data_IF_493268260164
#
_entry.id   IF_493268260164
#
_cell.length_a   1.000
_cell.length_b   1.000
_cell.length_c   1.000
_cell.angle_alpha   90.00
_cell.angle_beta   90.00
_cell.angle_gamma   90.00
#
_symmetry.space_group_name_H-M   'P 1'
#
loop_
_entity.id
_entity.type
_entity.pdbx_description
1 polymer ?
#
# COMPACT_ATOMS: atom_id res chain seq x y z
N UNK A 1 -1.10 34.91 -9.45
CA UNK A 1 -0.18 34.20 -8.18
C UNK A 1 -0.06 32.65 -8.43
N UNK A 2 0.66 32.20 -9.10
CA UNK A 2 1.25 30.63 -9.51
C UNK A 2 0.98 29.95 -8.10
N UNK A 3 -0.03 28.60 -7.62
CA UNK A 3 0.35 28.21 -6.52
C UNK A 3 1.42 27.31 -6.40
N UNK A 4 2.51 27.28 -5.79
CA UNK A 4 3.53 26.73 -5.22
C UNK A 4 2.82 25.23 -4.79
N UNK A 5 2.93 24.20 -5.80
CA UNK A 5 2.93 23.12 -5.37
C UNK A 5 3.97 22.15 -4.30
N UNK A 6 3.62 22.46 -3.29
CA UNK A 6 5.06 22.00 -2.53
C UNK A 6 4.94 20.79 -1.92
N UNK A 7 5.79 19.72 -3.17
CA UNK A 7 5.68 18.20 -3.15
C UNK A 7 6.30 18.10 -1.84
N UNK A 8 5.57 17.07 -1.10
CA UNK A 8 6.13 17.00 0.05
C UNK A 8 7.12 15.66 -0.38
N UNK A 9 8.67 15.53 0.53
CA UNK A 9 9.26 14.22 -0.34
C UNK A 9 8.31 13.05 0.20
N UNK A 10 8.12 12.13 -0.76
CA UNK A 10 7.85 10.80 -0.10
C UNK A 10 8.51 9.94 1.03
N UNK A 11 7.48 9.66 1.74
CA UNK A 11 8.05 8.77 3.24
C UNK A 11 8.78 8.24 2.85
N UNK A 12 10.02 7.28 3.77
CA UNK A 12 10.93 6.30 3.39
C UNK A 12 9.91 5.16 3.05
N UNK A 13 10.53 4.56 2.21
CA UNK A 13 9.49 3.10 2.19
C UNK A 13 8.31 3.49 1.30
N UNK A 14 7.66 4.46 0.82
CA UNK A 14 6.51 4.64 -0.09
C UNK A 14 7.19 4.18 -1.53
N UNK A 15 6.37 3.68 -2.01
CA UNK A 15 6.17 3.16 -3.22
C UNK A 15 5.55 3.66 -4.54
N UNK A 16 5.68 3.67 -5.71
CA UNK A 16 4.42 3.76 -6.85
C UNK A 16 4.22 2.46 -7.49
N UNK A 17 2.62 2.61 -7.37
CA UNK A 17 2.16 1.49 -8.48
C UNK A 17 2.37 1.86 -9.61
N UNK A 18 3.15 1.45 -10.96
CA UNK A 18 3.38 1.30 -12.16
C UNK A 18 1.75 0.84 -13.01
N UNK A 19 0.93 0.35 -12.32
CA UNK A 19 -0.24 -0.58 -13.34
C UNK A 19 -1.63 0.75 -12.27
N UNK A 20 -1.26 1.14 -11.81
CA UNK A 20 -2.95 2.18 -11.36
C UNK A 20 -2.27 3.93 -11.28
N UNK A 21 -0.76 4.08 -10.81
CA UNK A 21 -0.22 5.55 -10.55
C UNK A 21 -0.40 5.49 -9.02
N UNK A 22 -0.85 5.02 -8.38
CA UNK A 22 -1.17 5.38 -7.16
C UNK A 22 0.32 4.90 -6.07
N UNK A 23 0.29 6.30 -5.51
CA UNK A 23 1.44 6.01 -3.75
C UNK A 23 0.74 5.25 -3.13
N UNK A 24 1.82 4.25 -2.46
CA UNK A 24 1.44 3.38 -0.76
C UNK A 24 2.45 3.23 -0.47
N UNK A 25 2.72 2.99 1.10
CA UNK A 25 3.38 1.95 2.00
C UNK A 25 4.38 1.04 1.12
N UNK A 26 4.87 0.70 1.07
CA UNK A 26 5.69 -0.60 1.18
C UNK A 26 5.40 -1.15 2.65
N UNK A 27 5.22 -2.04 2.38
CA UNK A 27 5.46 -3.38 3.75
C UNK A 27 5.63 -4.36 3.41
N UNK A 28 6.64 -5.10 4.57
CA UNK A 28 6.81 -6.72 4.07
C UNK A 28 5.75 -7.40 4.68
N UNK A 29 6.18 -8.92 4.40
CA UNK A 29 4.81 -9.98 4.28
C UNK A 29 5.01 -9.61 5.65
N UNK A 30 6.04 -9.97 6.60
CA UNK A 30 5.62 -10.11 8.13
C UNK A 30 4.90 -8.86 8.77
N UNK A 31 5.32 -7.43 8.50
CA UNK A 31 4.46 -6.53 8.71
C UNK A 31 2.93 -6.98 8.22
N UNK A 32 2.67 -7.56 6.90
CA UNK A 32 1.33 -7.62 6.49
C UNK A 32 0.53 -8.90 7.47
N UNK A 33 0.80 -9.76 8.05
CA UNK A 33 1.11 -10.53 8.70
C UNK A 33 0.32 -10.28 9.85
N UNK A 34 1.40 -9.58 10.58
CA UNK A 34 0.81 -8.32 11.93
C UNK A 34 -0.41 -8.16 11.67
N UNK A 35 -0.29 -7.78 10.67
CA UNK A 35 -1.73 -6.38 10.62
C UNK A 35 -3.01 -7.29 10.39
N UNK A 36 -2.94 -8.58 9.48
CA UNK A 36 -3.72 -9.28 9.30
C UNK A 36 -4.20 -9.81 10.61
N UNK A 37 -3.53 -10.32 11.59
CA UNK A 37 -3.81 -10.95 12.67
C UNK A 37 -4.14 -10.04 13.82
N UNK A 38 -3.95 -8.83 13.64
CA UNK A 38 -4.46 -7.47 14.77
C UNK A 38 -5.45 -7.60 14.21
N UNK A 39 -6.25 -7.09 13.18
CA UNK A 39 -7.67 -7.13 12.41
C UNK A 39 -8.35 -8.05 12.42
N UNK A 40 -7.75 -9.61 12.73
CA UNK A 40 -9.08 -10.48 12.43
C UNK A 40 -9.64 -11.14 14.03
N UNK A 41 -8.15 -10.78 14.79
CA UNK A 41 -8.36 -10.66 16.65
C UNK A 41 -9.40 -9.91 16.89
N UNK A 42 -9.69 -8.91 16.42
CA UNK A 42 -10.67 -7.93 16.76
C UNK A 42 -12.52 -8.56 16.28
N UNK A 43 -12.51 -9.29 15.52
CA UNK A 43 -12.91 -9.67 14.92
C UNK A 43 -14.32 -10.38 15.84
N UNK A 44 -15.81 -9.73 15.63
CA UNK A 44 -16.71 -10.51 16.47
C UNK A 44 -17.16 -11.81 15.66
N UNK A 45 -17.57 -12.45 16.56
CA UNK A 45 -18.32 -13.80 16.92
C UNK A 45 -19.61 -13.56 15.69
N UNK A 46 -19.62 -14.50 14.76
CA UNK A 46 -20.91 -14.33 13.48
C UNK A 46 -20.35 -13.12 12.86
N UNK A 47 -19.52 -12.68 12.64
CA UNK A 47 -18.87 -11.16 11.52
C UNK A 47 -19.24 -11.89 10.06
N UNK A 48 -19.89 -11.50 9.26
CA UNK A 48 -20.38 -11.71 8.22
C UNK A 48 -19.31 -11.77 6.73
N UNK A 49 -18.40 -10.70 7.17
CA UNK A 49 -16.86 -10.57 6.21
C UNK A 49 -16.42 -11.19 6.03
N UNK A 50 -15.48 -12.04 5.09
CA UNK A 50 -14.30 -13.30 5.62
C UNK A 50 -13.53 -12.18 5.62
N UNK A 51 -12.67 -13.53 7.05
CA UNK A 51 -11.21 -12.69 7.60
C UNK A 51 -10.27 -12.15 6.31
N UNK A 52 -9.66 -11.23 7.20
CA UNK A 52 -8.16 -10.14 6.30
C UNK A 52 -7.18 -11.50 5.61
N UNK A 53 -7.21 -11.40 4.37
CA UNK A 53 -5.41 -12.07 4.05
C UNK A 53 -4.85 -11.20 4.03
N UNK A 54 -3.36 -11.86 3.84
CA UNK A 54 -2.52 -10.88 3.45
C UNK A 54 -2.07 -10.25 1.83
N UNK A 55 -3.13 -10.70 1.19
CA UNK A 55 -3.60 -10.63 -0.07
C UNK A 55 -4.46 -9.14 -0.38
N UNK A 56 -5.24 -8.97 1.05
CA UNK A 56 -5.69 -7.57 1.20
C UNK A 56 -4.72 -6.22 1.22
N UNK A 57 -3.53 -6.66 1.11
CA UNK A 57 -1.98 -5.42 0.90
C UNK A 57 -2.07 -5.50 -0.42
N UNK A 58 -2.79 -5.79 -1.29
CA UNK A 58 -2.50 -6.04 -2.79
C UNK A 58 -2.51 -4.49 -3.65
N UNK A 59 -2.34 -3.86 -4.10
CA UNK A 59 -2.41 -2.50 -4.80
C UNK A 59 -3.28 -2.91 -5.74
N UNK A 60 -2.55 -3.72 -7.19
CA UNK A 60 -3.71 -4.36 -8.23
C UNK A 60 -3.29 -5.87 -8.07
N UNK A 61 -4.03 -6.54 -9.14
CA UNK A 61 -3.82 -8.19 -9.35
C UNK A 61 -2.73 -8.18 -9.87
N UNK A 62 -1.85 -7.58 -10.68
CA UNK A 62 -0.41 -7.88 -10.92
C UNK A 62 0.08 -6.40 -10.44
N UNK A 63 0.27 -6.16 -9.51
CA UNK A 63 1.17 -5.04 -9.12
C UNK A 63 2.73 -4.55 -9.79
N UNK A 64 3.36 -3.56 -10.23
CA UNK A 64 4.18 -3.30 -10.57
C UNK A 64 4.98 -2.01 -9.75
N UNK A 65 5.55 -2.25 -8.79
CA UNK A 65 5.76 -1.62 -7.84
C UNK A 65 7.57 -0.54 -8.14
N UNK A 66 7.38 0.51 -8.07
CA UNK A 66 9.28 1.46 -7.86
C UNK A 66 9.05 2.09 -6.62
N UNK A 67 10.00 2.86 -6.29
CA UNK A 67 10.21 3.75 -5.24
C UNK A 67 9.73 5.02 -5.80
N UNK A 68 8.94 5.49 -4.78
CA UNK A 68 8.12 6.65 -5.17
C UNK A 68 9.38 8.03 -5.44
N UNK A 69 8.96 8.85 -5.94
CA UNK A 69 9.77 10.24 -6.37
C UNK A 69 8.90 11.53 -5.85
N UNK A 70 9.82 12.38 -5.97
CA UNK A 70 8.81 13.78 -5.50
C UNK A 70 8.46 13.94 -7.06
N UNK A 71 6.94 14.65 -6.57
CA UNK A 71 6.15 14.56 -7.56
C UNK A 71 5.37 13.45 -8.14
N UNK A 72 5.26 12.03 -7.71
CA UNK A 72 4.30 10.94 -7.27
C UNK A 72 2.94 11.51 -6.82
N UNK A 73 3.12 12.27 -5.78
CA UNK A 73 1.86 12.00 -4.75
C UNK A 73 1.65 13.97 -5.14
N UNK A 74 0.26 14.12 -5.23
CA UNK A 74 -0.42 15.16 -5.17
C UNK A 74 -0.69 15.37 -3.90
N UNK A 75 -0.98 16.82 -3.57
CA UNK A 75 -0.45 17.33 -1.92
C UNK A 75 -2.02 16.55 -1.39
N UNK A 76 -1.78 16.50 -0.11
CA UNK A 76 -3.13 15.66 0.33
C UNK A 76 -3.44 14.30 0.32
N UNK A 77 -2.76 13.43 -0.46
CA UNK A 77 -2.92 12.04 -1.06
C UNK A 77 -2.56 11.31 0.68
N UNK A 78 -4.11 10.70 0.82
CA UNK A 78 -3.61 9.36 1.91
C UNK A 78 -2.99 8.33 1.29
N UNK A 79 -2.28 7.67 1.89
CA UNK A 79 -1.34 6.28 1.81
C UNK A 79 -1.88 5.40 2.09
N UNK A 80 -1.61 4.41 1.36
CA UNK A 80 -2.64 3.01 1.95
C UNK A 80 -1.24 1.93 1.91
N UNK A 81 -0.96 1.33 2.88
CA UNK A 81 -0.56 0.11 2.75
C UNK A 81 0.12 -1.21 2.15
N UNK A 82 0.61 -1.20 1.07
CA UNK A 82 0.76 -2.31 0.02
C UNK A 82 1.85 -3.33 0.70
N UNK A 83 2.03 -4.81 0.67
CA UNK A 83 2.80 -5.87 0.33
C UNK A 83 3.87 -5.16 -0.89
N UNK A 84 5.06 -5.29 -0.81
CA UNK A 84 5.91 -5.09 -1.96
C UNK A 84 6.62 -6.55 -2.99
N UNK A 85 6.78 -7.11 -1.69
CA UNK A 85 7.16 -8.25 -2.02
C UNK A 85 6.49 -9.17 -3.00
N UNK A 86 5.36 -8.82 -3.50
CA UNK A 86 4.78 -9.07 -4.53
C UNK A 86 5.31 -9.15 -6.15
N UNK A 87 6.87 -9.08 -6.25
CA UNK A 87 7.37 -8.78 -7.09
C UNK A 87 7.81 -10.03 -7.95
N UNK A 88 8.11 -11.33 -7.71
CA UNK A 88 8.20 -12.48 -8.04
C UNK A 88 7.78 -13.72 -8.37
N UNK A 89 5.99 -13.67 -7.75
CA UNK A 89 5.09 -14.99 -8.38
C UNK A 89 4.19 -14.90 -9.41
N UNK A 90 4.96 -14.44 -10.36
CA UNK A 90 4.15 -14.11 -11.87
C UNK A 90 5.95 -14.41 -12.78
N UNK A 91 6.64 -15.47 -13.20
CA UNK A 91 7.42 -16.01 -14.16
C UNK A 91 6.87 -17.37 -14.73
#
# INVERSE_FOLDING_TARGET
MRGGYTYSEPPEGAVTCMTCGRMAIGISRAEAERRVEAANANRRPGDARPPITVAYFSCCMRPRYRLARLGDCPDGATYSSVLCERLDEGG
#
